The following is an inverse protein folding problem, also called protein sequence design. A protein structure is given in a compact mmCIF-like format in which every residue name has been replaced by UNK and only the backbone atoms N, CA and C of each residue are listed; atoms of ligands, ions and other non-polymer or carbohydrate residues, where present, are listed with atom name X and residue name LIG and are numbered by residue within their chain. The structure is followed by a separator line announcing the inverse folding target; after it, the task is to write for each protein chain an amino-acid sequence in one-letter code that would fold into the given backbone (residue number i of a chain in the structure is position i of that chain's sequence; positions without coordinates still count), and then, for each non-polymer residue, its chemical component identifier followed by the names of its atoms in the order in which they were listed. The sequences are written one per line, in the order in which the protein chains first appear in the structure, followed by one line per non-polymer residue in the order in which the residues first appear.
data_IF_912723843389
#
_entry.id   IF_912723843389
#
_cell.length_a   1.000
_cell.length_b   1.000
_cell.length_c   1.000
_cell.angle_alpha   90.00
_cell.angle_beta   90.00
_cell.angle_gamma   90.00
#
_symmetry.space_group_name_H-M   'P 1'
#
loop_
_entity.id
_entity.type
_entity.pdbx_description
1 polymer ?
#
# COMPACT_ATOMS: atom_id res chain seq x y z
N UNK A 1 9.34 5.94 13.87
CA UNK A 1 9.36 7.49 12.98
C UNK A 1 7.72 7.70 12.37
N UNK A 2 7.32 8.78 12.13
CA UNK A 2 5.90 9.05 11.10
C UNK A 2 6.48 9.47 9.94
N UNK A 3 6.62 9.25 9.06
CA UNK A 3 6.74 8.83 7.83
C UNK A 3 5.65 8.31 7.01
N UNK A 4 5.25 9.64 5.60
CA UNK A 4 4.40 9.69 4.82
C UNK A 4 4.77 8.55 4.19
N UNK A 5 3.74 7.41 3.34
CA UNK A 5 3.84 7.01 2.49
C UNK A 5 3.60 7.50 1.10
N UNK A 6 4.65 7.83 0.22
CA UNK A 6 4.53 8.52 -1.56
C UNK A 6 3.30 7.71 -1.59
N UNK A 7 2.85 6.58 -1.76
CA UNK A 7 1.54 5.88 -2.54
C UNK A 7 0.44 6.34 -2.06
N UNK A 8 0.37 6.68 -0.37
CA UNK A 8 -0.97 6.92 0.21
C UNK A 8 -1.14 8.14 0.16
N UNK A 9 0.18 9.20 -0.10
CA UNK A 9 0.14 10.55 0.68
C UNK A 9 -0.19 10.69 2.06
N UNK A 10 -0.49 9.75 3.10
CA UNK A 10 -0.79 10.01 4.75
C UNK A 10 0.31 8.97 5.47
N UNK A 11 0.68 8.85 6.43
CA UNK A 11 1.10 8.59 7.85
C UNK A 11 0.15 7.41 8.37
N UNK A 12 0.83 6.42 8.41
CA UNK A 12 -0.04 4.64 8.89
C UNK A 12 -0.96 5.50 10.38
N UNK A 13 -0.24 6.14 11.34
CA UNK A 13 -0.50 7.16 12.41
C UNK A 13 -1.91 7.98 11.93
N UNK A 14 -1.18 8.52 11.36
CA UNK A 14 -2.81 9.69 10.69
C UNK A 14 -4.03 8.64 10.65
N UNK A 15 -3.58 8.14 9.64
CA UNK A 15 -4.42 6.77 8.78
C UNK A 15 -5.55 6.21 9.87
N UNK A 16 -4.91 5.48 11.37
CA UNK A 16 -5.98 5.09 11.94
C UNK A 16 -6.22 5.79 13.34
N UNK A 17 -5.56 7.06 13.40
CA UNK A 17 -6.04 7.70 14.64
C UNK A 17 -6.88 9.19 13.99
N UNK A 18 -7.02 9.30 12.64
CA UNK A 18 -7.34 10.85 11.78
C UNK A 18 -6.45 11.91 12.43
N UNK A 19 -5.64 11.60 12.72
CA UNK A 19 -4.54 12.89 13.43
C UNK A 19 -3.30 12.36 13.20
N UNK A 20 -2.20 13.69 12.50
CA UNK A 20 -0.89 13.11 13.14
C UNK A 20 -0.21 13.58 14.55
N UNK A 21 0.37 12.51 14.83
CA UNK A 21 0.91 12.50 16.23
C UNK A 21 1.63 13.92 16.17
N UNK A 22 1.18 15.09 17.59
CA UNK A 22 2.49 16.29 17.80
C UNK A 22 3.76 15.69 18.57
N UNK A 23 4.55 15.74 18.42
CA UNK A 23 5.61 15.46 19.36
C UNK A 23 5.77 16.45 20.41
N UNK A 24 5.66 17.31 20.22
CA UNK A 24 5.56 18.51 21.51
C UNK A 24 4.04 18.72 21.91
N UNK A 25 4.07 18.58 22.94
CA UNK A 25 2.38 19.13 23.25
C UNK A 25 2.14 20.73 23.19
N UNK A 26 1.08 20.86 22.82
CA UNK A 26 1.18 22.74 23.08
C UNK A 26 1.57 23.18 24.47
N UNK A 27 2.95 24.17 24.55
CA UNK A 27 3.53 24.70 25.55
C UNK A 27 2.52 25.90 26.45
N UNK A 28 1.58 26.40 25.24
CA UNK A 28 0.46 27.50 25.78
C UNK A 28 -1.15 26.33 26.74
N UNK A 29 -1.65 27.07 27.82
CA UNK A 29 -2.53 26.12 28.28
C UNK A 29 -3.44 26.86 27.08
N UNK A 30 -4.79 26.32 26.85
CA UNK A 30 -5.82 26.22 26.19
C UNK A 30 -6.66 27.50 26.58
N UNK A 31 -6.94 28.34 26.18
CA UNK A 31 -7.03 29.77 26.36
C UNK A 31 -9.26 29.47 26.69
N UNK A 32 -9.51 28.20 26.65
CA UNK A 32 -10.55 27.99 27.18
C UNK A 32 -10.21 26.68 28.13
N UNK A 33 -11.31 26.03 29.07
CA UNK A 33 -11.60 24.58 29.65
C UNK A 33 -12.05 24.30 28.40
N UNK A 34 -11.59 23.01 27.48
CA UNK A 34 -11.59 22.85 26.65
C UNK A 34 -12.60 21.89 27.15
N UNK A 35 -13.98 22.49 27.04
CA UNK A 35 -15.49 21.02 26.82
C UNK A 35 -15.49 20.90 25.25
N UNK A 36 -14.22 20.12 24.48
CA UNK A 36 -14.04 19.20 23.64
C UNK A 36 -14.41 17.87 24.17
N UNK A 37 -15.91 17.39 24.80
CA UNK A 37 -15.98 16.67 24.00
C UNK A 37 -15.39 16.66 22.51
N UNK A 38 -15.25 15.84 22.48
CA UNK A 38 -13.93 14.95 21.52
C UNK A 38 -15.49 14.73 20.39
N UNK A 39 -16.16 15.09 19.82
CA UNK A 39 -17.18 14.90 18.54
C UNK A 39 -16.59 13.45 18.20
N UNK A 40 -17.01 12.60 18.70
CA UNK A 40 -16.70 11.21 18.17
C UNK A 40 -17.12 10.74 16.91
N UNK A 41 -18.69 11.40 16.84
CA UNK A 41 -18.78 11.47 14.94
C UNK A 41 -18.39 12.50 14.24
N UNK A 42 -17.88 13.54 13.97
CA UNK A 42 -16.38 14.45 13.76
C UNK A 42 -15.14 13.32 13.34
N UNK A 43 -15.25 12.77 14.33
CA UNK A 43 -13.41 11.97 14.21
C UNK A 43 -13.53 10.63 13.52
N UNK A 44 -15.06 10.13 13.47
CA UNK A 44 -15.13 8.81 12.85
C UNK A 44 -15.50 9.39 11.49
N UNK A 45 -15.75 10.31 11.08
CA UNK A 45 -16.45 10.51 9.84
C UNK A 45 -14.48 11.55 9.46
N UNK A 46 -13.79 11.93 9.87
CA UNK A 46 -12.71 12.38 9.61
C UNK A 46 -11.65 11.17 9.23
N UNK A 47 -12.07 10.11 9.70
CA UNK A 47 -11.51 8.90 9.61
C UNK A 47 -11.85 8.37 8.24
N UNK A 48 -12.68 7.83 7.94
CA UNK A 48 -13.57 7.55 6.89
C UNK A 48 -13.31 8.03 5.68
N UNK A 49 -13.53 9.82 5.34
CA UNK A 49 -13.13 10.40 4.35
C UNK A 49 -11.32 10.30 4.20
N UNK A 50 -10.36 10.48 5.27
CA UNK A 50 -9.39 9.93 5.04
C UNK A 50 -9.05 8.49 4.54
N UNK A 51 -9.79 7.38 4.80
CA UNK A 51 -9.64 6.16 4.48
C UNK A 51 -10.36 6.21 2.89
N UNK A 52 -11.28 6.96 2.30
CA UNK A 52 -11.65 7.08 1.18
C UNK A 52 -10.47 8.04 0.25
N UNK A 53 -10.22 9.02 0.44
CA UNK A 53 -9.12 9.71 -0.48
C UNK A 53 -7.93 8.72 -0.29
N UNK A 54 -7.64 7.60 0.88
CA UNK A 54 -6.25 6.83 0.49
C UNK A 54 -6.20 5.88 -0.38
N UNK A 55 -7.65 5.48 -0.62
CA UNK A 55 -7.85 4.00 -1.59
C UNK A 55 -7.98 5.38 -2.91
N UNK A 56 -8.78 6.37 -2.91
CA UNK A 56 -8.19 7.25 -4.53
C UNK A 56 -7.08 7.29 -4.83
N UNK A 57 -6.10 7.33 -4.17
CA UNK A 57 -4.56 8.00 -3.83
C UNK A 57 -3.80 6.49 -4.57
N UNK A 58 -4.77 5.13 -4.12
CA UNK A 58 -3.71 3.81 -4.03
C UNK A 58 -4.29 3.32 -5.64
N UNK A 59 -5.33 3.70 -6.04
CA UNK A 59 -6.50 3.01 -7.19
C UNK A 59 -5.26 4.22 -8.54
N UNK A 60 -4.90 5.53 -8.14
CA UNK A 60 -4.00 6.14 -8.92
C UNK A 60 -2.28 5.67 -9.12
N UNK A 61 -2.16 5.49 -7.83
CA UNK A 61 -0.58 5.50 -8.04
C UNK A 61 -0.54 3.44 -8.49
N UNK A 62 -1.49 2.61 -8.39
CA UNK A 62 -1.43 1.32 -9.12
C UNK A 62 -1.40 1.66 -10.62
N UNK A 63 -2.26 2.64 -11.08
CA UNK A 63 -2.40 2.72 -12.53
C UNK A 63 -1.01 3.83 -12.97
N UNK A 64 -0.56 4.69 -12.22
CA UNK A 64 0.52 4.80 -12.81
C UNK A 64 1.72 4.20 -12.61
N UNK A 65 2.07 2.86 -11.63
CA UNK A 65 2.92 2.00 -11.35
C UNK A 65 2.72 0.84 -12.82
N UNK A 66 1.61 0.67 -13.14
CA UNK A 66 1.43 -0.38 -14.48
C UNK A 66 1.76 0.55 -15.90
N UNK A 67 1.76 1.46 -15.45
CA UNK A 67 1.98 2.62 -16.95
C UNK A 67 3.77 2.70 -16.96
N UNK A 68 4.03 2.96 -16.05
CA UNK A 68 5.61 3.18 -16.15
C UNK A 68 6.43 1.43 -15.95
N UNK A 69 5.82 0.19 -15.13
CA UNK A 69 6.28 -1.41 -15.52
C UNK A 69 6.26 -1.40 -17.07
N UNK A 70 5.14 -1.24 -17.75
CA UNK A 70 5.27 -1.64 -18.95
C UNK A 70 5.29 -0.47 -20.15
N UNK A 71 5.84 0.19 -19.83
CA UNK A 71 6.74 1.28 -20.83
C UNK A 71 7.68 0.91 -21.55
N UNK A 72 8.24 0.01 -21.34
CA UNK A 72 9.60 -0.75 -21.84
C UNK A 72 9.28 -1.97 -21.73
N UNK A 73 7.79 -2.34 -21.92
CA UNK A 73 7.47 -3.65 -22.07
C UNK A 73 7.46 -3.91 -24.08
N UNK A 74 7.90 -4.85 -24.18
CA UNK A 74 7.81 -5.67 -25.41
C UNK A 74 6.57 -5.98 -26.11
N UNK A 75 6.08 -5.97 -27.08
CA UNK A 75 4.52 -6.97 -27.50
C UNK A 75 4.51 -8.08 -27.16
N UNK A 76 3.46 -8.29 -26.23
CA UNK A 76 3.50 -9.77 -25.80
C UNK A 76 3.34 -10.74 -27.06
N UNK A 77 3.88 -11.69 -26.45
CA UNK A 77 3.70 -13.00 -27.86
C UNK A 77 2.44 -13.72 -27.61
N UNK A 78 2.16 -13.93 -28.83
CA UNK A 78 0.80 -14.90 -28.54
C UNK A 78 1.15 -15.52 -28.85
N UNK A 79 0.46 -16.62 -28.25
CA UNK A 79 1.10 -18.37 -27.94
C UNK A 79 -0.31 -19.16 -28.49
N UNK A 80 0.23 -20.20 -29.17
CA UNK A 80 -1.46 -21.30 -29.77
C UNK A 80 -0.92 -22.44 -28.62
N UNK A 81 -2.21 -22.81 -28.83
CA UNK A 81 -2.36 -24.35 -28.49
C UNK A 81 -1.73 -25.31 -29.03
N UNK A 82 -0.26 -26.18 -28.59
CA UNK A 82 0.33 -26.66 -28.93
C UNK A 82 1.97 -25.83 -29.72
N UNK A 83 2.25 -25.08 -29.14
CA UNK A 83 3.41 -24.06 -28.80
C UNK A 83 4.30 -24.25 -28.13
N UNK A 84 5.72 -24.69 -28.65
CA UNK A 84 6.85 -24.78 -27.84
C UNK A 84 7.15 -23.85 -27.52
N UNK A 85 7.36 -23.30 -26.08
CA UNK A 85 8.05 -22.13 -25.32
C UNK A 85 9.30 -22.77 -24.49
N UNK A 86 10.43 -22.22 -24.59
CA UNK A 86 11.56 -22.41 -24.04
C UNK A 86 11.55 -22.10 -22.46
N UNK A 87 11.77 -22.51 -21.57
CA UNK A 87 11.61 -22.09 -20.35
C UNK A 87 12.64 -22.39 -19.73
N UNK A 88 12.98 -21.22 -19.23
CA UNK A 88 14.49 -20.85 -17.84
C UNK A 88 14.52 -21.82 -16.94
N UNK A 89 15.40 -22.58 -17.00
CA UNK A 89 15.32 -23.29 -16.13
C UNK A 89 16.48 -22.84 -14.76
N UNK A 90 16.35 -21.82 -15.05
CA UNK A 90 17.90 -20.92 -14.23
C UNK A 90 17.54 -21.12 -12.42
N UNK A 91 15.63 -21.06 -12.60
CA UNK A 91 15.58 -21.38 -10.78
C UNK A 91 14.75 -22.27 -10.56
N UNK A 92 14.75 -23.33 -11.58
CA UNK A 92 13.93 -24.92 -11.16
C UNK A 92 14.67 -26.16 -10.35
N UNK A 93 16.04 -25.54 -10.42
CA UNK A 93 16.37 -26.48 -9.32
C UNK A 93 16.19 -25.57 -8.10
N UNK A 94 15.98 -24.47 -7.68
CA UNK A 94 16.06 -24.18 -6.44
C UNK A 94 14.58 -24.25 -6.08
N UNK A 95 13.62 -24.33 -6.90
CA UNK A 95 12.19 -24.66 -6.59
C UNK A 95 12.67 -25.84 -6.33
N UNK A 96 12.97 -27.11 -6.88
CA UNK A 96 12.62 -28.31 -6.61
C UNK A 96 13.55 -28.51 -5.66
N UNK A 97 14.80 -28.05 -5.18
CA UNK A 97 15.92 -28.52 -3.91
C UNK A 97 14.65 -28.18 -2.62
N UNK A 98 14.44 -26.53 -2.40
CA UNK A 98 14.01 -25.69 -1.31
C UNK A 98 13.24 -27.23 -0.77
N UNK A 99 13.43 -26.91 0.43
CA UNK A 99 12.73 -27.88 1.69
C UNK A 99 11.76 -27.24 2.36
N UNK A 100 10.10 -27.98 1.60
CA UNK A 100 8.40 -27.84 2.07
C UNK A 100 7.63 -28.16 1.55
N UNK A 101 6.74 -27.90 1.40
CA UNK A 101 5.51 -28.65 0.89
C UNK A 101 5.03 -28.07 -0.33
N UNK A 102 5.59 -27.24 -1.31
CA UNK A 102 5.68 -26.34 -2.04
C UNK A 102 6.83 -27.27 -2.72
N UNK A 103 7.27 -28.65 -2.76
CA UNK A 103 8.02 -29.29 -3.67
C UNK A 103 6.98 -30.19 -4.46
N UNK A 104 7.53 -29.88 -6.06
CA UNK A 104 7.26 -30.26 -7.48
C UNK A 104 7.04 -31.69 -7.38
N UNK A 105 7.99 -32.27 -6.54
CA UNK A 105 8.32 -33.77 -6.68
C UNK A 105 8.21 -34.36 -5.30
N UNK A 106 7.22 -35.24 -5.51
CA UNK A 106 6.65 -36.12 -4.16
C UNK A 106 7.91 -37.23 -4.17
#
# INVERSE_FOLDING_TARGET
MNTVNMSTGYSPIQLHLGRSPRLIPPLVPPMSPSTAEADAGRLIRTIDNLVADTQDHLLSMRVNQAFFANRHRGPEPTFNVGDMVMLSTRNHCWEYKSKGDKRVAK
#
